data_IF_921950276281
#
_entry.id   IF_921950276281
#
_cell.length_a   1.000
_cell.length_b   1.000
_cell.length_c   1.000
_cell.angle_alpha   90.00
_cell.angle_beta   90.00
_cell.angle_gamma   90.00
#
_symmetry.space_group_name_H-M   'P 1'
#
loop_
_entity.id
_entity.type
_entity.pdbx_description
1 polymer ?
#
# COMPACT_ATOMS: atom_id res chain seq x y z
N UNK A 1 -4.02 21.11 -2.99
CA UNK A 1 -3.38 20.17 -4.91
C UNK A 1 -1.92 19.92 -4.37
N UNK A 2 -1.14 18.92 -4.41
CA UNK A 2 -0.25 18.68 -4.42
C UNK A 2 0.31 17.64 -5.60
N UNK A 3 -0.23 18.60 -6.77
CA UNK A 3 0.73 18.19 -7.95
C UNK A 3 2.22 17.89 -7.70
N UNK A 4 3.13 18.55 -7.15
CA UNK A 4 4.57 18.36 -6.68
C UNK A 4 5.03 17.57 -5.67
N UNK A 5 3.64 16.83 -5.13
CA UNK A 5 3.99 15.61 -4.17
C UNK A 5 4.61 14.36 -5.10
N UNK A 6 5.65 14.22 -4.99
CA UNK A 6 6.08 12.90 -5.36
C UNK A 6 6.09 11.74 -4.70
N UNK A 7 5.81 10.62 -5.29
CA UNK A 7 5.71 9.34 -4.86
C UNK A 7 6.94 8.23 -5.09
N UNK A 8 7.57 8.02 -4.16
CA UNK A 8 8.53 7.64 -4.15
C UNK A 8 8.31 6.20 -3.56
N UNK A 9 8.94 4.81 -4.72
CA UNK A 9 9.15 3.61 -4.35
C UNK A 9 10.85 3.34 -3.82
N UNK A 10 10.50 2.95 -2.82
CA UNK A 10 11.83 2.52 -1.83
C UNK A 10 12.16 0.70 -1.51
N UNK A 11 13.12 0.08 -1.57
CA UNK A 11 13.38 -1.01 -0.94
C UNK A 11 14.50 -0.94 0.04
N UNK A 12 13.97 -2.30 1.00
CA UNK A 12 15.01 -1.92 1.82
C UNK A 12 15.08 -3.42 2.70
N UNK A 13 15.78 -3.77 3.76
CA UNK A 13 16.06 -5.35 3.73
C UNK A 13 16.53 -5.49 5.37
N UNK A 14 15.43 -5.44 6.07
CA UNK A 14 15.34 -5.64 7.52
C UNK A 14 14.35 -7.35 8.08
N UNK A 15 15.19 -8.10 8.17
CA UNK A 15 14.62 -9.60 8.50
C UNK A 15 13.54 -9.43 9.88
N UNK A 16 13.99 -8.36 10.74
CA UNK A 16 13.54 -8.44 12.04
C UNK A 16 11.95 -7.32 11.77
N UNK A 17 11.74 -7.12 10.80
CA UNK A 17 10.54 -6.22 10.69
C UNK A 17 9.38 -7.29 10.52
N UNK A 18 8.16 -7.23 10.71
CA UNK A 18 6.76 -8.14 10.63
C UNK A 18 6.39 -7.26 9.68
N UNK A 19 6.44 -6.23 8.96
CA UNK A 19 6.08 -5.95 7.81
C UNK A 19 6.50 -5.91 6.19
N UNK A 20 5.64 -6.37 5.42
CA UNK A 20 6.88 -6.54 4.00
C UNK A 20 6.47 -5.39 3.24
N UNK A 21 5.82 -4.47 3.61
CA UNK A 21 5.50 -3.11 3.35
C UNK A 21 4.65 -1.89 4.29
N UNK A 22 5.45 -0.37 4.17
CA UNK A 22 4.48 0.81 4.93
C UNK A 22 4.58 1.28 3.86
N UNK A 23 3.48 2.67 3.94
CA UNK A 23 3.11 4.19 3.53
C UNK A 23 4.22 5.07 4.42
N UNK A 24 5.22 5.84 4.05
CA UNK A 24 5.70 6.96 5.12
C UNK A 24 5.51 8.29 4.49
N UNK A 25 4.27 8.93 4.86
CA UNK A 25 4.28 10.22 4.58
C UNK A 25 5.18 11.32 4.89
N UNK A 26 5.66 12.29 3.72
CA UNK A 26 7.01 13.31 3.99
C UNK A 26 6.10 14.55 3.48
N UNK A 27 5.97 15.09 4.12
CA UNK A 27 5.56 16.76 3.36
C UNK A 27 7.05 17.59 3.06
N UNK A 28 8.26 16.58 3.09
CA UNK A 28 9.41 17.73 2.83
C UNK A 28 9.54 16.91 1.33
N UNK A 29 9.80 15.94 1.03
CA UNK A 29 10.26 15.31 0.06
C UNK A 29 9.55 14.37 -0.85
N UNK A 30 7.82 14.18 -0.17
CA UNK A 30 6.90 13.52 -1.06
C UNK A 30 7.39 12.75 -0.49
N UNK A 31 6.12 11.41 -0.58
CA UNK A 31 5.82 9.81 0.28
C UNK A 31 6.24 8.87 -0.41
N UNK A 32 6.70 8.23 0.57
CA UNK A 32 7.53 7.26 -0.08
C UNK A 32 6.72 5.85 0.70
N UNK A 33 6.56 4.48 -0.28
CA UNK A 33 6.53 3.50 -0.62
C UNK A 33 7.52 2.22 -0.21
N UNK A 34 7.47 2.17 1.23
CA UNK A 34 8.75 1.56 1.68
C UNK A 34 8.60 -0.25 1.75
N UNK A 35 8.95 -1.06 0.82
CA UNK A 35 9.31 -2.26 0.73
C UNK A 35 10.26 -3.26 1.35
N UNK A 36 9.54 -4.04 2.47
CA UNK A 36 10.99 -5.28 2.46
C UNK A 36 11.38 -6.18 1.87
N UNK A 37 12.47 -6.14 0.75
CA UNK A 37 12.49 -6.91 0.58
C UNK A 37 12.62 -8.80 1.09
N UNK A 38 13.03 -8.59 2.21
CA UNK A 38 13.04 -10.10 2.98
C UNK A 38 11.82 -10.56 3.24
N UNK A 39 10.81 -10.03 3.83
CA UNK A 39 9.79 -10.58 3.58
C UNK A 39 9.08 -10.16 2.02
N UNK A 40 8.99 -9.61 1.44
CA UNK A 40 8.46 -9.73 -0.07
C UNK A 40 9.02 -10.98 -0.85
N UNK A 41 10.28 -11.27 -0.81
CA UNK A 41 10.71 -12.19 -1.58
C UNK A 41 9.91 -13.51 -1.02
N UNK A 42 9.22 -13.29 -0.25
CA UNK A 42 8.36 -14.48 0.61
C UNK A 42 6.80 -15.19 0.30
N UNK A 43 6.36 -14.01 -0.63
CA UNK A 43 5.34 -13.35 -1.19
C UNK A 43 5.25 -14.25 -2.63
N UNK A 44 3.69 -14.69 -2.82
CA UNK A 44 3.41 -14.98 -3.88
C UNK A 44 3.18 -13.71 -4.69
N UNK A 45 3.04 -13.60 -6.21
CA UNK A 45 3.35 -12.92 -7.23
C UNK A 45 2.04 -11.84 -7.06
N UNK A 46 1.11 -12.63 -6.53
CA UNK A 46 -0.61 -11.49 -6.40
C UNK A 46 -0.29 -11.36 -5.39
N UNK A 47 0.24 -11.79 -3.71
CA UNK A 47 0.03 -11.52 -2.79
C UNK A 47 1.19 -9.83 -2.77
N UNK A 48 2.30 -9.93 -3.49
CA UNK A 48 3.24 -9.09 -3.91
C UNK A 48 2.38 -8.39 -4.52
N UNK A 49 1.79 -8.17 -5.35
CA UNK A 49 0.30 -6.81 -6.16
C UNK A 49 -0.39 -6.71 -4.89
N UNK A 50 -0.95 -7.50 -4.21
CA UNK A 50 -1.84 -6.47 -2.98
C UNK A 50 -1.13 -6.16 -2.27
N UNK A 51 0.23 -6.15 -2.07
CA UNK A 51 0.95 -5.49 -0.84
C UNK A 51 1.52 -3.92 -1.24
N UNK A 52 1.37 -3.97 -2.60
CA UNK A 52 1.97 -2.81 -3.52
C UNK A 52 0.63 -1.62 -3.80
N UNK A 53 -0.53 -2.29 -3.88
CA UNK A 53 -1.74 -1.69 -4.72
C UNK A 53 -2.47 -1.40 -2.49
N UNK A 54 -2.34 -2.08 -1.74
CA UNK A 54 -2.47 -1.25 -0.47
C UNK A 54 -1.99 -0.16 0.03
N UNK A 55 -0.53 -0.22 -0.23
CA UNK A 55 0.06 0.85 -0.13
C UNK A 55 -0.24 1.81 -0.67
N UNK A 56 -0.08 1.79 -1.97
CA UNK A 56 -0.89 2.71 -2.45
C UNK A 56 -2.27 3.68 -2.44
N UNK A 57 -3.22 2.60 -1.62
CA UNK A 57 -4.18 3.25 -1.27
C UNK A 57 -4.14 4.16 0.04
N UNK A 58 -3.24 3.54 0.55
CA UNK A 58 -2.45 3.93 1.75
C UNK A 58 -1.82 6.03 1.28
N UNK A 59 -0.97 5.71 0.04
CA UNK A 59 -0.75 7.17 -0.22
C UNK A 59 -2.26 7.97 -0.98
N UNK A 60 -3.29 7.29 -1.16
CA UNK A 60 -4.15 8.08 -1.82
C UNK A 60 -5.34 8.25 -0.64
N UNK A 61 -4.80 8.21 0.96
CA UNK A 61 -5.48 8.35 1.81
C UNK A 61 -6.52 7.53 2.28
N UNK A 62 -6.35 6.18 1.73
CA UNK A 62 -7.72 5.31 2.25
C UNK A 62 -7.05 4.82 3.23
N UNK A 63 -7.96 4.06 4.60
CA UNK A 63 -7.86 3.66 5.58
C UNK A 63 -7.66 1.77 5.72
N UNK A 64 -7.44 1.01 6.29
CA UNK A 64 -7.65 -0.27 6.55
C UNK A 64 -9.46 -0.46 6.63
N UNK A 65 -9.31 -1.57 6.16
CA UNK A 65 -11.01 -1.87 5.23
C UNK A 65 -10.82 -3.70 5.68
N UNK A 66 -11.72 -3.96 5.53
CA UNK A 66 -12.01 -5.95 5.15
C UNK A 66 -12.21 -6.20 4.30
N UNK A 67 -11.92 -7.95 3.93
CA UNK A 67 -12.28 -8.82 2.83
C UNK A 67 -13.40 -8.59 2.00
N UNK A 68 -13.51 -8.40 1.10
CA UNK A 68 -12.59 -9.03 0.19
C UNK A 68 -11.90 -7.49 -0.62
N UNK A 69 -11.60 -6.36 0.20
CA UNK A 69 -10.98 -5.27 -0.28
C UNK A 69 -9.33 -5.23 -0.54
N UNK A 70 -9.02 -4.68 -0.90
CA UNK A 70 -7.22 -4.64 -1.11
C UNK A 70 -6.89 -3.92 -0.26
N UNK A 71 -7.75 -2.78 0.88
CA UNK A 71 -7.57 -2.56 2.12
C UNK A 71 -7.19 -3.38 3.04
N UNK A 72 -7.74 -4.28 3.23
CA UNK A 72 -7.53 -5.26 3.86
C UNK A 72 -6.18 -5.64 4.96
N UNK A 73 -6.15 -5.56 5.94
CA UNK A 73 -4.83 -5.96 6.64
C UNK A 73 -4.53 -7.22 6.45
N UNK A 74 -2.94 -7.62 6.52
CA UNK A 74 -2.87 -9.01 6.38
C UNK A 74 -2.41 -9.49 5.27
N UNK A 75 -1.98 -10.85 4.72
CA UNK A 75 -1.34 -11.37 3.72
C UNK A 75 -2.18 -12.09 3.16
N UNK A 76 -2.77 -11.74 1.72
CA UNK A 76 -3.99 -12.09 0.96
C UNK A 76 -3.83 -12.11 -0.51
N UNK A 77 -4.08 -11.97 -1.17
CA UNK A 77 -4.03 -12.02 -2.74
C UNK A 77 -4.78 -11.66 -3.61
N UNK A 78 -5.46 -10.53 -2.95
CA UNK A 78 -6.13 -9.51 -3.79
C UNK A 78 -5.54 -8.91 -4.76
N UNK A 79 -5.54 -8.65 -5.99
CA UNK A 79 -4.90 -7.89 -7.07
C UNK A 79 -6.44 -6.94 -7.93
N UNK A 80 -7.63 -6.81 -6.97
CA UNK A 80 -8.13 -5.84 -7.47
C UNK A 80 -8.74 -5.33 -6.89
N UNK A 81 -9.59 -4.10 -7.25
CA UNK A 81 -10.18 -3.45 -5.99
C UNK A 81 -11.66 -4.18 -5.94
N UNK A 82 -11.64 -4.21 -4.69
CA UNK A 82 -13.10 -3.99 -4.01
C UNK A 82 -13.96 -3.36 -3.52
N UNK A 83 -15.17 -3.35 -3.27
CA UNK A 83 -16.37 -2.65 -3.40
C UNK A 83 -15.83 -1.20 -2.64
N UNK A 84 -15.61 -1.68 -1.84
CA UNK A 84 -15.71 -1.14 -0.15
C UNK A 84 -14.20 0.14 -0.93
N UNK A 85 -12.96 -0.22 -1.47
CA UNK A 85 -11.73 0.35 -2.21
C UNK A 85 -12.42 1.16 -3.06
N UNK A 86 -13.74 0.65 -3.59
CA UNK A 86 -14.02 1.96 -4.66
C UNK A 86 -14.90 3.28 -3.82
N UNK A 87 -15.54 2.18 -3.19
CA UNK A 87 -16.60 3.36 -2.38
C UNK A 87 -15.61 4.76 -1.66
N UNK A 88 -14.73 4.19 -1.03
CA UNK A 88 -13.65 5.36 -0.53
C UNK A 88 -13.11 6.10 -1.37
N UNK A 89 -12.55 5.41 -2.41
CA UNK A 89 -11.82 6.55 -3.07
C UNK A 89 -12.91 7.55 -3.57
N UNK A 90 -13.96 7.41 -4.28
CA UNK A 90 -15.00 7.84 -4.68
C UNK A 90 -14.99 9.25 -3.74
N UNK A 91 -15.03 8.55 -2.10
CA UNK A 91 -15.59 9.53 -1.17
C UNK A 91 -14.72 10.55 -1.08
N UNK A 92 -13.24 10.23 -1.17
CA UNK A 92 -11.98 11.39 -1.28
C UNK A 92 -11.85 12.12 -2.12
N UNK A 93 -11.86 11.13 -3.53
CA UNK A 93 -11.86 11.90 -4.63
C UNK A 93 -13.30 12.24 -6.02
N UNK A 94 -14.76 12.75 -5.00
CA UNK A 94 -15.44 12.87 -5.93
C UNK A 94 -15.97 13.20 -7.31
#
# INVERSE_FOLDING_TARGET
MWTYEDLTYSDYYNPSSGFPAYYDPNDYDGDDLMFNQYLMNGLTSDEKKKVAIHELGHALGLEHSYIPNVMVQGQYSYTQLGSHDIEDYNYLYP
#
